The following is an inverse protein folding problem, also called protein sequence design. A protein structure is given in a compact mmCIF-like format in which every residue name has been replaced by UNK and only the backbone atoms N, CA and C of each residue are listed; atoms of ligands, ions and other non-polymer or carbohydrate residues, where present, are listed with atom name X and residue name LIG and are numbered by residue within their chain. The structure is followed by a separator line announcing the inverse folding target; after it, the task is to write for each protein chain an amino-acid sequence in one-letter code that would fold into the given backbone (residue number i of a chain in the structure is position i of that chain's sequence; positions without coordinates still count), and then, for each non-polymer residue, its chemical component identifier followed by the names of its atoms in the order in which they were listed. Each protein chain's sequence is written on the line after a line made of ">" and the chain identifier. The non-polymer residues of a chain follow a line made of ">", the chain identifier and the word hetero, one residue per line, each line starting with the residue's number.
data_IF_682350566357
#
_entry.id   IF_682350566357
#
_cell.length_a   1.000
_cell.length_b   1.000
_cell.length_c   1.000
_cell.angle_alpha   90.00
_cell.angle_beta   90.00
_cell.angle_gamma   90.00
#
_symmetry.space_group_name_H-M   'P 1'
#
loop_
_entity.id
_entity.type
_entity.pdbx_description
1 polymer ?
#
# COMPACT_ATOMS: atom_id res chain seq x y z
N UNK A 1 22.67 9.42 -47.38
CA UNK A 1 22.46 8.64 -45.91
C UNK A 1 23.65 9.69 -44.69
N UNK A 2 22.90 10.36 -43.89
CA UNK A 2 23.80 11.07 -43.03
C UNK A 2 23.04 11.95 -42.61
N UNK A 3 21.69 11.23 -41.61
CA UNK A 3 21.15 11.69 -40.62
C UNK A 3 20.81 11.22 -39.27
N UNK A 4 21.79 9.94 -39.58
CA UNK A 4 21.75 8.80 -38.20
C UNK A 4 22.42 9.29 -37.01
N UNK A 5 23.82 10.08 -37.31
CA UNK A 5 25.22 10.41 -36.64
C UNK A 5 24.24 11.24 -35.30
N UNK A 6 23.35 12.56 -35.68
CA UNK A 6 23.60 13.58 -34.05
C UNK A 6 22.60 12.76 -33.31
N UNK A 7 21.37 11.46 -33.53
CA UNK A 7 20.72 10.69 -33.01
C UNK A 7 21.29 9.57 -31.92
N UNK A 8 22.54 9.58 -32.67
CA UNK A 8 23.44 8.45 -31.75
C UNK A 8 24.22 8.83 -30.56
N UNK A 9 24.81 9.87 -30.85
CA UNK A 9 25.41 11.12 -29.77
C UNK A 9 24.36 11.14 -28.87
N UNK A 10 23.46 11.97 -28.73
CA UNK A 10 22.11 12.09 -27.39
C UNK A 10 22.63 10.60 -26.81
N UNK A 11 22.44 9.53 -27.12
CA UNK A 11 22.10 8.46 -26.49
C UNK A 11 23.47 8.02 -25.19
N UNK A 12 24.78 8.81 -25.76
CA UNK A 12 26.11 8.28 -25.27
C UNK A 12 26.36 8.84 -24.36
N UNK A 13 25.64 10.68 -23.78
CA UNK A 13 25.85 11.31 -23.04
C UNK A 13 25.31 10.83 -21.54
N UNK A 14 25.81 11.06 -20.69
CA UNK A 14 24.69 10.90 -19.01
C UNK A 14 23.95 12.77 -19.55
N UNK A 15 22.66 11.82 -19.65
CA UNK A 15 21.91 13.73 -19.36
C UNK A 15 22.10 13.84 -18.01
N UNK A 16 22.42 15.29 -17.81
CA UNK A 16 22.49 15.62 -16.39
C UNK A 16 20.10 15.86 -16.26
N UNK A 17 20.30 14.42 -15.73
CA UNK A 17 18.50 14.32 -15.29
C UNK A 17 18.33 15.16 -14.04
N UNK A 18 17.70 16.66 -14.91
CA UNK A 18 17.09 17.55 -13.30
C UNK A 18 16.16 16.80 -12.66
N UNK A 19 16.56 15.64 -11.23
CA UNK A 19 16.24 15.15 -10.20
C UNK A 19 16.54 16.08 -9.11
N UNK A 20 14.63 16.28 -8.75
CA UNK A 20 14.55 17.07 -7.47
C UNK A 20 15.03 18.52 -7.21
N UNK A 21 13.65 19.21 -7.34
CA UNK A 21 13.48 20.62 -7.35
C UNK A 21 12.02 20.34 -6.90
N UNK A 22 11.88 19.82 -5.20
CA UNK A 22 10.77 20.35 -4.44
C UNK A 22 9.00 20.20 -4.83
N UNK A 23 8.97 18.92 -5.46
CA UNK A 23 7.44 18.05 -5.66
C UNK A 23 6.93 17.58 -4.68
N UNK A 24 7.97 17.00 -3.44
CA UNK A 24 7.39 16.43 -2.78
C UNK A 24 6.22 16.77 -1.53
N UNK A 25 5.24 16.46 -1.33
CA UNK A 25 4.33 17.48 -0.97
C UNK A 25 4.71 17.70 0.71
N UNK A 26 4.90 18.82 1.43
CA UNK A 26 4.80 19.46 2.23
C UNK A 26 4.14 18.87 3.24
N UNK A 27 4.21 17.33 3.53
CA UNK A 27 3.60 16.69 5.09
C UNK A 27 3.46 17.88 6.73
N UNK A 28 4.85 18.42 6.67
CA UNK A 28 4.70 18.74 8.08
C UNK A 28 3.96 20.35 8.20
N UNK A 29 3.73 20.82 6.89
CA UNK A 29 2.70 22.63 6.74
C UNK A 29 1.02 21.65 6.40
N UNK A 30 1.07 20.72 6.67
CA UNK A 30 -0.14 19.80 6.54
C UNK A 30 -1.30 19.69 7.35
N UNK A 31 -1.80 20.49 7.53
CA UNK A 31 -3.33 20.21 8.85
C UNK A 31 -3.80 18.95 9.15
N UNK A 32 -3.72 18.40 10.43
CA UNK A 32 -4.11 17.41 10.49
C UNK A 32 -5.79 16.90 10.03
N UNK A 33 -6.72 18.02 9.44
CA UNK A 33 -7.93 17.69 9.08
C UNK A 33 -7.73 16.73 7.73
N UNK A 34 -6.73 16.42 7.15
CA UNK A 34 -5.89 16.06 5.98
C UNK A 34 -6.83 14.16 6.24
N UNK A 35 -6.63 13.67 7.49
CA UNK A 35 -6.51 12.62 7.99
C UNK A 35 -8.08 12.06 8.29
N UNK A 36 -8.84 13.32 8.23
CA UNK A 36 -10.33 12.80 8.26
C UNK A 36 -10.93 11.65 7.32
N UNK A 37 -10.73 11.86 5.64
CA UNK A 37 -11.06 11.25 5.28
C UNK A 37 -10.39 9.42 5.15
N UNK A 38 -9.33 9.64 5.47
CA UNK A 38 -8.67 8.00 6.01
C UNK A 38 -9.24 7.77 7.36
N UNK A 39 -9.65 8.37 8.54
CA UNK A 39 -10.64 7.84 10.03
C UNK A 39 -11.73 7.40 9.89
N UNK A 40 -12.65 8.47 8.60
CA UNK A 40 -13.79 8.39 8.05
C UNK A 40 -13.80 6.79 6.89
N UNK A 41 -13.26 6.08 6.04
CA UNK A 41 -12.64 5.25 6.21
C UNK A 41 -12.82 4.62 6.87
N UNK A 42 -11.75 4.39 7.91
CA UNK A 42 -11.45 2.87 8.83
C UNK A 42 -12.91 3.13 9.63
N UNK A 43 -13.50 3.96 9.95
CA UNK A 43 -14.76 4.03 10.59
C UNK A 43 -16.08 3.03 9.93
N UNK A 44 -16.13 3.26 8.47
CA UNK A 44 -17.04 2.84 7.79
C UNK A 44 -16.87 1.56 7.53
N UNK A 45 -15.28 0.65 7.67
CA UNK A 45 -15.19 -0.60 7.21
C UNK A 45 -15.14 -1.49 8.67
N UNK A 46 -15.13 -0.66 9.65
CA UNK A 46 -15.51 -0.98 11.14
C UNK A 46 -16.79 -1.87 11.17
N UNK A 47 -18.00 -0.32 10.91
CA UNK A 47 -19.27 -0.07 11.07
C UNK A 47 -20.18 -0.89 10.17
N UNK A 48 -19.84 -0.67 8.60
CA UNK A 48 -20.91 -1.00 7.86
C UNK A 48 -20.82 -2.32 7.59
N UNK A 49 -20.18 -3.42 7.50
CA UNK A 49 -20.33 -4.81 7.96
C UNK A 49 -21.36 -4.96 9.21
N UNK A 50 -21.07 -4.47 9.87
CA UNK A 50 -22.45 -4.53 11.10
C UNK A 50 -23.49 -4.21 10.87
N UNK A 51 -23.41 -2.66 10.91
CA UNK A 51 -25.00 -2.02 10.62
C UNK A 51 -25.96 -2.31 9.38
N UNK A 52 -25.25 -2.28 8.40
CA UNK A 52 -25.94 -2.54 7.10
C UNK A 52 -24.75 -3.26 5.70
N UNK A 53 -25.08 -4.60 6.56
CA UNK A 53 -24.44 -5.69 5.50
C UNK A 53 -24.79 -5.66 3.88
N UNK A 54 -26.00 -5.90 3.68
CA UNK A 54 -25.94 -6.23 2.61
C UNK A 54 -25.46 -4.72 1.47
N UNK A 55 -26.07 -3.76 1.97
CA UNK A 55 -25.59 -2.29 1.20
C UNK A 55 -24.02 -2.60 1.30
N UNK A 56 -23.42 -3.05 2.01
CA UNK A 56 -21.75 -2.64 2.59
C UNK A 56 -20.94 -4.07 1.21
N UNK A 57 -21.72 -4.81 1.15
CA UNK A 57 -20.98 -6.21 0.51
C UNK A 57 -21.29 -5.03 -1.11
N UNK A 58 -22.44 -4.89 -1.32
CA UNK A 58 -22.61 -4.76 -2.77
C UNK A 58 -21.88 -2.81 -3.31
N UNK A 59 -21.94 -2.45 -2.18
CA UNK A 59 -20.93 -0.92 -2.46
C UNK A 59 -19.96 -0.39 -1.67
N UNK A 60 -19.30 -2.00 -1.16
CA UNK A 60 -18.62 -1.15 -0.57
C UNK A 60 -16.77 -0.66 -1.06
N UNK A 61 -16.56 -0.93 -2.60
CA UNK A 61 -15.87 -0.39 -3.95
C UNK A 61 -16.15 0.93 -4.17
N UNK A 62 -17.30 1.31 -4.05
CA UNK A 62 -18.04 3.11 -4.02
C UNK A 62 -17.47 3.83 -2.98
N UNK A 63 -17.86 3.55 -1.79
CA UNK A 63 -17.83 4.17 -0.34
C UNK A 63 -16.48 4.07 -0.20
N UNK A 64 -15.55 3.28 -0.43
CA UNK A 64 -14.48 3.37 -0.58
C UNK A 64 -13.59 4.81 -1.63
N UNK A 65 -14.06 4.56 -2.85
CA UNK A 65 -13.68 5.23 -4.09
C UNK A 65 -14.22 6.71 -3.47
N UNK A 66 -15.51 7.29 -2.89
CA UNK A 66 -15.68 8.57 -2.22
C UNK A 66 -15.13 8.84 -1.65
N UNK A 67 -14.36 7.63 -0.13
CA UNK A 67 -13.16 8.55 0.93
C UNK A 67 -11.88 9.25 0.08
N UNK A 68 -11.33 7.89 -0.92
CA UNK A 68 -10.77 8.19 -1.61
C UNK A 68 -10.41 9.65 -2.33
N UNK A 69 -11.72 9.86 -3.38
CA UNK A 69 -11.66 11.33 -4.00
C UNK A 69 -12.00 12.48 -2.85
N UNK A 70 -12.30 12.50 -2.16
CA UNK A 70 -12.02 13.13 -1.35
C UNK A 70 -10.75 13.61 -0.49
N UNK A 71 -9.97 12.73 -0.66
CA UNK A 71 -7.74 13.01 -0.28
C UNK A 71 -7.80 13.72 -1.81
N UNK A 72 -7.51 12.71 -2.71
CA UNK A 72 -7.62 13.30 -4.19
C UNK A 72 -7.71 13.99 -5.11
N UNK A 73 -8.88 14.89 -4.43
CA UNK A 73 -9.46 16.19 -5.46
C UNK A 73 -8.62 17.27 -4.63
N UNK A 74 -9.04 17.86 -3.26
CA UNK A 74 -8.94 18.42 -2.71
C UNK A 74 -7.56 19.05 -2.43
N UNK A 75 -6.51 17.47 -3.01
CA UNK A 75 -4.84 17.85 -2.87
C UNK A 75 -4.83 17.95 -4.17
N UNK A 76 -5.64 17.94 -5.39
CA UNK A 76 -5.36 17.61 -6.29
C UNK A 76 -5.85 19.75 -6.62
N UNK A 77 -6.82 20.00 -6.12
CA UNK A 77 -7.14 21.66 -6.18
C UNK A 77 -5.96 22.52 -5.29
N UNK A 78 -5.67 21.91 -4.22
CA UNK A 78 -4.97 22.39 -2.84
C UNK A 78 -3.14 23.06 -3.66
N UNK A 79 -2.63 21.47 -4.37
CA UNK A 79 -1.13 21.64 -4.78
C UNK A 79 -1.04 21.44 -6.04
N UNK A 80 -2.32 20.84 -7.21
CA UNK A 80 -2.11 21.05 -8.38
C UNK A 80 -2.23 19.96 -8.73
N UNK A 81 -3.09 19.22 -10.17
CA UNK A 81 -3.33 18.07 -10.60
C UNK A 81 -1.73 17.11 -10.64
N UNK A 82 -0.57 17.50 -11.11
CA UNK A 82 0.77 17.09 -11.71
C UNK A 82 1.21 16.50 -10.42
N UNK A 83 0.86 17.29 -9.26
CA UNK A 83 1.72 17.05 -7.48
C UNK A 83 1.03 15.95 -7.10
N UNK A 84 -0.73 15.75 -6.86
CA UNK A 84 -1.51 14.74 -7.09
C UNK A 84 -1.54 13.58 -7.41
N UNK A 85 -0.77 13.19 -8.88
CA UNK A 85 -1.02 12.40 -9.35
C UNK A 85 0.31 11.53 -8.82
N UNK A 86 1.23 12.73 -8.91
CA UNK A 86 3.02 11.95 -8.75
C UNK A 86 2.27 11.35 -7.08
N UNK A 87 1.61 11.81 -6.10
CA UNK A 87 1.82 10.86 -4.77
C UNK A 87 0.94 10.03 -5.31
N UNK A 88 0.18 9.97 -5.89
CA UNK A 88 -1.03 8.79 -6.01
C UNK A 88 -0.55 7.43 -6.92
N UNK A 89 0.88 7.74 -7.74
CA UNK A 89 0.86 6.99 -8.72
C UNK A 89 2.53 6.36 -7.32
N UNK A 90 3.06 7.41 -7.29
CA UNK A 90 4.29 6.97 -5.84
C UNK A 90 3.60 5.82 -4.53
N UNK A 91 2.31 6.48 -4.10
CA UNK A 91 1.79 5.75 -3.17
C UNK A 91 1.91 3.70 -3.92
N UNK A 92 0.86 3.95 -4.96
CA UNK A 92 0.22 3.04 -5.64
C UNK A 92 1.33 1.91 -5.60
N UNK A 93 2.54 2.54 -6.55
CA UNK A 93 4.04 1.76 -7.28
C UNK A 93 5.36 1.60 -6.32
N UNK A 94 5.21 2.82 -5.35
CA UNK A 94 6.22 2.27 -4.81
C UNK A 94 5.91 1.69 -3.43
N UNK A 95 4.96 1.95 -2.98
CA UNK A 95 4.68 1.51 -1.83
C UNK A 95 3.36 -0.10 -1.53
N UNK A 96 2.39 0.38 -2.05
CA UNK A 96 1.22 -0.81 -2.78
C UNK A 96 2.00 -1.93 -3.19
N UNK A 97 2.47 -1.29 -4.19
CA UNK A 97 2.58 -3.04 -5.25
C UNK A 97 4.19 -3.23 -4.66
N UNK A 98 4.87 -2.67 -4.01
CA UNK A 98 5.66 -3.33 -2.91
C UNK A 98 5.21 -4.26 -1.82
N UNK A 99 4.45 -3.84 -1.58
CA UNK A 99 3.84 -4.82 -0.07
C UNK A 99 3.02 -5.73 -0.63
N UNK A 100 2.22 -5.25 -1.97
CA UNK A 100 1.66 -7.17 -2.55
C UNK A 100 2.68 -7.70 -2.96
N UNK A 101 3.61 -7.38 -3.28
CA UNK A 101 4.75 -8.00 -3.62
C UNK A 101 5.18 -8.87 -2.52
N UNK A 102 5.68 -8.54 -1.56
CA UNK A 102 6.27 -8.96 -0.18
C UNK A 102 5.29 -9.88 0.33
N UNK A 103 3.90 -9.29 0.22
CA UNK A 103 2.30 -10.19 0.94
C UNK A 103 2.79 -11.69 0.33
N UNK A 104 2.72 -11.34 -1.35
CA UNK A 104 2.72 -12.72 -2.44
C UNK A 104 3.70 -13.48 -1.98
N UNK A 105 5.04 -12.96 -1.80
CA UNK A 105 6.44 -14.09 -1.45
C UNK A 105 5.76 -14.58 -0.36
N UNK A 106 5.61 -14.06 0.92
CA UNK A 106 5.28 -14.72 1.69
C UNK A 106 4.07 -15.71 2.08
N UNK A 107 3.17 -15.12 1.18
CA UNK A 107 1.74 -16.05 0.91
C UNK A 107 2.52 -17.90 0.15
N UNK A 108 3.67 -17.54 -0.76
CA UNK A 108 3.76 -18.78 -1.57
C UNK A 108 4.65 -19.56 -0.75
N UNK A 109 6.00 -18.75 0.36
CA UNK A 109 6.57 -19.58 0.94
C UNK A 109 6.19 -19.89 2.11
N UNK A 110 5.00 -19.18 2.68
CA UNK A 110 4.49 -19.98 4.40
C UNK A 110 3.48 -21.19 3.56
N UNK A 111 2.53 -20.65 2.54
CA UNK A 111 1.57 -21.59 2.13
C UNK A 111 2.08 -23.05 1.23
N UNK A 112 3.16 -23.31 1.22
CA UNK A 112 3.86 -24.45 0.63
C UNK A 112 4.73 -25.20 1.95
N UNK A 113 4.35 -24.61 3.24
CA UNK A 113 4.98 -25.28 4.59
C UNK A 113 3.84 -26.17 5.11
N UNK A 114 3.83 -27.46 4.85
CA UNK A 114 3.09 -28.90 5.26
C UNK A 114 3.91 -29.60 6.42
N UNK A 115 3.15 -28.76 7.88
CA UNK A 115 3.30 -29.11 8.84
C UNK A 115 2.42 -30.57 9.05
N UNK A 116 2.99 -31.70 9.23
CA UNK A 116 2.36 -33.12 9.14
C UNK A 116 3.27 -34.01 10.40
N UNK A 117 2.68 -34.78 10.96
CA UNK A 117 2.41 -35.23 12.65
C UNK A 117 1.30 -36.12 13.13
N UNK A 118 1.88 -36.31 14.21
CA UNK A 118 0.71 -37.23 15.44
C UNK A 118 0.60 -35.76 16.15
N UNK A 119 -0.03 -34.62 15.86
CA UNK A 119 -0.02 -33.64 16.08
C UNK A 119 -1.66 -33.52 16.76
N UNK A 120 -2.08 -34.06 17.78
CA UNK A 120 -3.28 -33.80 18.35
C UNK A 120 -3.88 -32.39 18.49
N UNK A 121 -4.88 -32.50 18.20
CA UNK A 121 -5.85 -30.48 17.85
C UNK A 121 -6.35 -30.06 18.95
N UNK A 122 -5.71 -30.30 20.27
CA UNK A 122 -5.96 -29.89 21.20
C UNK A 122 -5.54 -28.53 21.44
N UNK A 123 -6.84 -27.12 21.60
CA UNK A 123 -6.91 -26.07 21.88
C UNK A 123 -5.21 -24.95 22.49
N UNK A 124 -4.71 -26.29 23.47
CA UNK A 124 -3.29 -26.12 24.19
C UNK A 124 -2.00 -26.55 22.98
N UNK A 125 -2.16 -27.33 22.29
CA UNK A 125 -1.00 -27.18 21.20
C UNK A 125 -1.24 -26.72 19.99
N UNK A 126 -2.41 -26.18 19.56
CA UNK A 126 -2.72 -25.26 18.34
C UNK A 126 -2.14 -23.90 19.05
N UNK A 127 -2.23 -23.54 20.48
CA UNK A 127 -2.07 -22.42 20.81
C UNK A 127 -0.45 -22.01 20.90
N UNK A 128 0.38 -23.27 21.41
CA UNK A 128 1.96 -23.86 21.73
C UNK A 128 2.49 -23.13 20.06
N UNK A 129 1.85 -23.90 19.22
CA UNK A 129 1.86 -23.92 17.67
C UNK A 129 1.94 -22.40 17.73
N UNK A 130 0.69 -21.69 17.30
CA UNK A 130 0.55 -20.46 17.16
C UNK A 130 2.04 -19.36 17.81
N UNK A 131 1.54 -19.77 19.18
CA UNK A 131 2.72 -18.54 20.12
C UNK A 131 4.32 -18.82 19.97
N UNK A 132 4.47 -20.24 19.08
CA UNK A 132 5.85 -20.66 18.76
C UNK A 132 6.15 -19.90 17.10
N UNK A 133 5.05 -19.75 16.37
CA UNK A 133 5.67 -19.14 15.24
C UNK A 133 5.29 -17.91 15.46
N UNK A 134 4.41 -17.39 16.45
CA UNK A 134 4.43 -15.64 16.83
C UNK A 134 5.98 -14.93 16.97
N UNK A 135 6.59 -16.02 18.32
CA UNK A 135 8.17 -15.20 18.42
C UNK A 135 9.02 -15.89 17.07
N UNK A 136 8.94 -16.74 16.73
CA UNK A 136 9.50 -16.60 15.24
C UNK A 136 9.60 -15.75 14.62
N UNK A 137 8.65 -15.55 14.01
CA UNK A 137 7.77 -14.23 13.22
C UNK A 137 8.62 -12.63 13.92
N UNK A 138 8.46 -12.83 15.02
CA UNK A 138 8.61 -11.41 16.09
C UNK A 138 10.44 -11.26 15.81
N UNK A 139 11.23 -12.20 16.15
CA UNK A 139 12.52 -12.09 15.69
C UNK A 139 13.23 -12.21 14.12
N UNK A 140 12.27 -12.49 13.44
CA UNK A 140 12.70 -12.13 11.79
C UNK A 140 12.17 -10.45 11.45
N UNK A 141 11.35 -10.01 11.86
CA UNK A 141 10.88 -8.56 12.41
C UNK A 141 9.90 -8.64 11.11
N UNK A 142 8.66 -9.31 11.35
CA UNK A 142 7.65 -8.99 10.19
C UNK A 142 6.69 -7.86 10.97
N UNK A 143 6.58 -7.04 10.63
CA UNK A 143 5.34 -5.72 10.90
C UNK A 143 4.02 -6.42 11.61
N UNK A 144 4.26 -6.32 12.80
CA UNK A 144 3.08 -7.18 13.83
C UNK A 144 2.92 -8.50 14.52
N UNK A 145 4.37 -8.69 14.19
CA UNK A 145 4.15 -10.35 15.24
C UNK A 145 4.24 -9.94 16.40
#
# INVERSE_FOLDING_TARGET
>A
MAAGLPALAVLLFPQFAFAAADHELPGAAMSLWWVLPFAGLLLSIATGPLLFHHVWEHHYGKITAGWAMLVVVPLAIAFGIPSAIQAVLHTLLTEYMSFIILLFALYTISGGILLAGNIHGTPLVNAGLLLAGALLASVIGTTGA
#
